data_IF_756317590136
#
_entry.id   IF_756317590136
#
_cell.length_a   1.000
_cell.length_b   1.000
_cell.length_c   1.000
_cell.angle_alpha   90.00
_cell.angle_beta   90.00
_cell.angle_gamma   90.00
#
_symmetry.space_group_name_H-M   'P 1'
#
loop_
_entity.id
_entity.type
_entity.pdbx_description
1 polymer ?
#
# COMPACT_ATOMS: atom_id res chain seq x y z
N UNK A 1 31.63 29.06 -28.73
CA UNK A 1 30.60 30.26 -27.00
C UNK A 1 29.37 29.90 -27.37
N UNK A 2 29.09 29.15 -27.12
CA UNK A 2 27.43 28.72 -26.50
C UNK A 2 27.48 29.53 -25.10
N UNK A 3 27.16 29.93 -24.81
CA UNK A 3 26.28 30.89 -23.61
C UNK A 3 25.53 30.32 -22.61
N UNK A 4 25.86 29.62 -21.86
CA UNK A 4 25.12 28.98 -20.51
C UNK A 4 24.73 30.02 -20.05
N UNK A 5 23.22 29.94 -20.57
CA UNK A 5 22.24 30.70 -19.27
C UNK A 5 22.06 30.51 -18.42
N UNK A 6 22.91 30.50 -17.27
CA UNK A 6 22.38 30.51 -16.04
C UNK A 6 20.91 31.05 -15.49
N UNK A 7 20.22 30.29 -14.97
CA UNK A 7 18.88 30.59 -14.65
C UNK A 7 19.30 31.44 -13.52
N UNK A 8 18.35 32.48 -13.19
CA UNK A 8 19.09 33.54 -11.75
C UNK A 8 18.56 32.50 -10.44
N UNK A 9 19.39 32.37 -9.76
CA UNK A 9 19.31 31.51 -8.61
C UNK A 9 18.45 32.10 -7.64
N UNK A 10 16.81 32.73 -7.64
CA UNK A 10 15.87 33.01 -7.06
C UNK A 10 14.31 32.30 -8.30
N UNK A 11 14.86 32.21 -9.42
CA UNK A 11 13.70 31.55 -10.18
C UNK A 11 12.85 29.78 -9.88
N UNK A 12 14.10 29.12 -8.75
CA UNK A 12 13.99 27.93 -8.03
C UNK A 12 13.07 28.05 -7.46
N UNK A 13 13.57 29.06 -6.25
CA UNK A 13 12.33 29.90 -4.87
C UNK A 13 10.61 29.98 -5.42
N UNK A 14 10.84 30.97 -6.59
CA UNK A 14 10.01 31.65 -7.01
C UNK A 14 8.88 30.06 -7.48
N UNK A 15 9.18 29.51 -8.00
CA UNK A 15 8.72 28.15 -8.74
C UNK A 15 8.41 27.48 -7.78
N UNK A 16 8.85 26.86 -6.61
CA UNK A 16 8.27 26.29 -5.16
C UNK A 16 6.71 26.70 -4.73
N UNK A 17 7.44 28.13 -4.71
CA UNK A 17 6.05 29.29 -3.96
C UNK A 17 5.50 29.03 -4.38
N UNK A 18 4.86 28.68 -5.64
CA UNK A 18 4.03 28.64 -6.74
C UNK A 18 3.46 27.60 -6.27
N UNK A 19 4.31 26.41 -6.73
CA UNK A 19 3.94 24.79 -6.27
C UNK A 19 2.98 24.74 -5.17
N UNK A 20 3.51 25.08 -4.36
CA UNK A 20 3.18 25.20 -2.78
C UNK A 20 1.86 25.78 -2.35
N UNK A 21 1.35 27.04 -3.53
CA UNK A 21 0.46 27.66 -2.93
C UNK A 21 -0.68 26.47 -3.94
N UNK A 22 -0.32 26.28 -5.26
CA UNK A 22 -1.34 25.32 -6.09
C UNK A 22 -1.43 24.19 -5.35
N UNK A 23 -0.49 23.29 -4.63
CA UNK A 23 -0.78 21.92 -4.01
C UNK A 23 -1.61 22.36 -2.80
N UNK A 24 -1.58 23.65 -1.81
CA UNK A 24 -2.46 23.79 -0.77
C UNK A 24 -3.87 24.50 -0.93
N UNK A 25 -4.41 24.98 -2.02
CA UNK A 25 -5.51 25.36 -2.28
C UNK A 25 -6.16 24.09 -2.91
N UNK A 26 -5.39 23.08 -4.34
CA UNK A 26 -6.36 22.21 -4.35
C UNK A 26 -6.14 21.32 -3.51
N UNK A 27 -5.49 20.90 -2.23
CA UNK A 27 -5.74 20.22 -1.43
C UNK A 27 -6.87 20.56 -0.44
N UNK A 28 -6.79 21.86 -0.57
CA UNK A 28 -8.24 22.60 0.16
C UNK A 28 -9.45 22.33 0.21
N UNK A 29 -9.64 23.13 -1.43
CA UNK A 29 -10.60 22.71 -1.92
C UNK A 29 -11.22 21.31 -2.54
N UNK A 30 -10.16 20.40 -3.38
CA UNK A 30 -10.64 19.24 -3.73
C UNK A 30 -10.08 17.96 -3.40
N UNK A 31 -10.08 18.27 -1.89
CA UNK A 31 -9.35 17.61 -0.47
C UNK A 31 -7.80 16.64 -1.22
N UNK A 32 -7.71 15.60 -0.22
CA UNK A 32 -6.61 14.50 -0.98
C UNK A 32 -7.47 13.55 -1.88
N UNK A 33 -7.17 13.17 -3.08
CA UNK A 33 -8.00 11.93 -3.46
C UNK A 33 -7.47 10.89 -2.68
N UNK A 34 -8.66 9.92 -2.38
CA UNK A 34 -8.81 9.02 -1.44
C UNK A 34 -7.86 7.64 -2.28
N UNK A 35 -6.56 7.31 -1.63
CA UNK A 35 -6.15 6.34 -2.09
C UNK A 35 -6.66 5.05 -1.62
N UNK A 36 -7.31 4.64 -2.03
CA UNK A 36 -8.08 3.46 -2.43
C UNK A 36 -7.13 2.22 -3.17
N UNK A 37 -6.31 1.85 -2.20
CA UNK A 37 -5.14 1.14 -2.74
C UNK A 37 -5.94 -0.37 -2.99
N UNK A 38 -6.45 -0.24 -4.80
CA UNK A 38 -7.54 -1.59 -5.37
C UNK A 38 -6.41 -2.85 -4.98
N UNK A 39 -6.03 -3.47 -3.97
CA UNK A 39 -5.57 -4.63 -3.68
C UNK A 39 -6.38 -5.62 -3.55
N UNK A 40 -6.34 -7.00 -3.52
CA UNK A 40 -7.16 -8.18 -3.27
C UNK A 40 -8.42 -8.42 -1.93
N UNK A 41 -7.75 -6.89 -0.98
CA UNK A 41 -8.20 -6.99 0.49
C UNK A 41 -9.59 -6.14 0.39
N UNK A 42 -10.78 -6.50 0.53
CA UNK A 42 -11.78 -5.89 0.92
C UNK A 42 -11.94 -5.94 2.13
N UNK A 43 -12.54 -4.94 2.39
CA UNK A 43 -13.12 -4.66 4.39
C UNK A 43 -14.43 -4.85 3.90
N UNK A 44 -15.59 -4.87 3.31
CA UNK A 44 -16.52 -5.36 3.60
C UNK A 44 -16.97 -6.99 3.25
N UNK A 45 -15.85 -7.74 2.88
CA UNK A 45 -16.00 -8.79 3.20
C UNK A 45 -16.29 -9.80 4.31
N UNK A 46 -17.28 -10.49 4.54
CA UNK A 46 -17.99 -10.55 5.68
C UNK A 46 -17.96 -12.58 6.05
N UNK A 47 -17.27 -12.82 5.32
CA UNK A 47 -17.06 -14.58 5.33
C UNK A 47 -15.48 -13.88 5.79
N UNK A 48 -14.84 -12.74 4.83
CA UNK A 48 -13.19 -13.23 5.43
C UNK A 48 -13.01 -12.84 7.01
N UNK A 49 -14.10 -11.51 7.37
CA UNK A 49 -14.13 -11.18 8.36
C UNK A 49 -14.64 -11.97 9.60
N UNK A 50 -15.54 -12.57 9.36
CA UNK A 50 -16.25 -14.07 9.88
C UNK A 50 -14.92 -15.21 10.47
N UNK A 51 -14.28 -14.86 9.37
CA UNK A 51 -12.71 -16.11 9.68
C UNK A 51 -11.66 -15.53 10.35
N UNK A 52 -11.70 -14.49 10.49
CA UNK A 52 -10.63 -13.65 10.86
C UNK A 52 -10.77 -13.93 12.18
N UNK A 53 -12.26 -13.50 12.83
CA UNK A 53 -13.03 -13.80 14.03
C UNK A 53 -12.75 -14.94 14.91
N UNK A 54 -13.18 -15.91 14.09
CA UNK A 54 -12.84 -17.09 14.75
C UNK A 54 -11.64 -17.74 14.99
N UNK A 55 -10.61 -17.13 13.60
CA UNK A 55 -8.94 -17.31 14.38
C UNK A 55 -8.84 -16.49 16.03
N UNK A 56 -9.26 -15.80 15.62
CA UNK A 56 -8.79 -14.72 16.89
C UNK A 56 -9.42 -15.32 18.17
N UNK A 57 -10.64 -15.59 18.04
CA UNK A 57 -11.43 -16.39 18.98
C UNK A 57 -10.31 -17.72 19.45
N UNK A 58 -10.47 -18.57 18.71
CA UNK A 58 -9.07 -19.92 18.97
C UNK A 58 -7.96 -19.73 19.34
N UNK A 59 -6.97 -18.54 18.64
CA UNK A 59 -5.50 -18.12 19.25
C UNK A 59 -5.75 -17.99 20.99
N UNK A 60 -7.16 -17.03 20.96
CA UNK A 60 -7.40 -16.61 22.81
C UNK A 60 -7.53 -18.07 23.59
N UNK A 61 -8.29 -18.62 23.03
CA UNK A 61 -8.65 -19.92 24.19
C UNK A 61 -7.10 -20.68 23.97
N UNK A 62 -6.52 -20.77 22.74
CA UNK A 62 -4.83 -21.46 23.42
C UNK A 62 -4.31 -20.95 24.57
N UNK A 63 -4.44 -19.19 24.12
CA UNK A 63 -3.32 -18.60 24.88
C UNK A 63 -4.12 -18.57 26.48
N UNK A 64 -5.57 -18.65 26.76
CA UNK A 64 -6.08 -18.70 27.88
C UNK A 64 -6.03 -19.77 28.72
N UNK A 65 -6.36 -21.15 27.91
CA UNK A 65 -6.48 -22.36 28.22
C UNK A 65 -5.05 -23.17 28.63
N UNK A 66 -4.84 -24.43 29.05
CA UNK A 66 -3.65 -25.44 28.98
C UNK A 66 -3.88 -25.74 27.90
N UNK A 67 -3.03 -25.48 26.59
CA UNK A 67 -2.79 -25.52 25.31
C UNK A 67 -3.11 -27.31 25.50
N UNK A 68 -4.39 -27.62 24.60
CA UNK A 68 -4.77 -29.16 24.36
C UNK A 68 -4.81 -29.17 22.99
N UNK A 69 -4.70 -30.77 22.34
CA UNK A 69 -4.13 -31.08 21.10
C UNK A 69 -5.77 -30.90 20.16
N UNK A 70 -7.22 -30.53 21.27
CA UNK A 70 -8.17 -30.21 20.77
C UNK A 70 -8.26 -28.80 20.23
N UNK A 71 -7.61 -27.65 21.47
CA UNK A 71 -7.69 -26.06 20.81
C UNK A 71 -6.50 -26.06 20.13
N UNK A 72 -5.45 -26.26 19.99
CA UNK A 72 -4.63 -26.21 18.89
C UNK A 72 -5.11 -26.60 17.49
N UNK A 73 -5.82 -27.63 17.14
CA UNK A 73 -6.36 -28.39 16.10
C UNK A 73 -7.10 -27.51 15.55
N UNK A 74 -8.14 -26.81 16.79
CA UNK A 74 -9.39 -26.00 15.74
C UNK A 74 -8.52 -24.27 15.43
N UNK A 75 -7.33 -23.91 16.42
CA UNK A 75 -6.63 -23.04 15.75
C UNK A 75 -6.34 -23.14 14.63
N UNK A 76 -5.23 -24.23 14.21
CA UNK A 76 -4.84 -24.69 13.19
C UNK A 76 -6.08 -24.73 11.82
N UNK A 77 -7.22 -25.57 11.92
CA UNK A 77 -8.02 -25.13 11.31
C UNK A 77 -8.93 -24.10 10.80
N UNK A 78 -9.19 -22.97 11.82
CA UNK A 78 -9.30 -21.86 11.77
C UNK A 78 -7.92 -20.58 10.81
N UNK A 79 -6.79 -20.75 10.71
CA UNK A 79 -6.05 -20.62 10.05
C UNK A 79 -6.22 -21.22 8.58
N UNK A 80 -6.06 -22.14 8.56
CA UNK A 80 -6.11 -23.34 7.01
C UNK A 80 -7.87 -22.51 6.22
N UNK A 81 -8.59 -22.14 6.88
CA UNK A 81 -9.68 -21.82 6.29
C UNK A 81 -9.75 -20.48 6.11
N UNK A 82 -8.61 -19.44 7.01
CA UNK A 82 -8.76 -18.03 6.37
C UNK A 82 -7.70 -18.07 5.45
N UNK A 83 -6.53 -19.11 5.43
CA UNK A 83 -5.62 -19.22 4.13
C UNK A 83 -6.24 -19.74 2.96
N UNK A 84 -7.73 -20.28 3.04
CA UNK A 84 -8.25 -20.50 1.80
C UNK A 84 -9.21 -19.74 1.18
N UNK A 85 -10.09 -18.80 1.99
CA UNK A 85 -10.41 -17.67 1.55
C UNK A 85 -9.80 -16.82 1.13
N UNK A 86 -8.04 -16.06 1.86
CA UNK A 86 -7.95 -15.25 1.32
C UNK A 86 -6.61 -15.62 -0.01
N UNK A 87 -6.68 -16.83 -0.55
CA UNK A 87 -6.05 -17.38 -1.56
C UNK A 87 -6.82 -17.29 -3.04
N UNK A 88 -8.22 -17.46 -2.21
CA UNK A 88 -9.29 -17.37 -3.37
C UNK A 88 -9.64 -15.89 -3.89
N UNK A 89 -9.41 -14.88 -2.98
CA UNK A 89 -9.77 -13.65 -3.33
C UNK A 89 -8.53 -13.06 -3.98
N UNK A 90 -7.29 -13.83 -3.59
CA UNK A 90 -6.23 -12.98 -4.34
C UNK A 90 -6.21 -13.51 -5.89
N UNK A 91 -6.41 -14.78 -5.78
CA UNK A 91 -6.49 -15.28 -7.53
C UNK A 91 -7.40 -14.53 -7.83
N UNK A 92 -8.50 -14.27 -7.66
CA UNK A 92 -9.76 -13.66 -8.11
C UNK A 92 -9.15 -12.32 -8.63
N UNK A 93 -8.27 -11.43 -7.39
CA UNK A 93 -8.04 -9.69 -7.98
C UNK A 93 -6.94 -10.43 -9.26
N UNK A 94 -6.39 -11.20 -8.84
CA UNK A 94 -4.98 -11.08 -9.79
C UNK A 94 -5.71 -11.63 -11.70
N UNK A 95 -6.78 -12.18 -11.52
CA UNK A 95 -7.28 -13.09 -12.81
C UNK A 95 -7.99 -11.52 -13.09
N UNK A 96 -9.05 -10.95 -12.33
CA UNK A 96 -9.65 -9.61 -12.96
C UNK A 96 -8.46 -8.62 -13.48
N UNK A 97 -7.35 -8.07 -12.83
CA UNK A 97 -6.09 -7.37 -13.06
C UNK A 97 -5.42 -7.73 -14.45
N UNK A 98 -5.17 -9.35 -14.86
CA UNK A 98 -4.79 -9.75 -16.03
C UNK A 98 -5.65 -9.27 -16.99
N UNK A 99 -7.18 -9.78 -16.39
CA UNK A 99 -8.14 -9.28 -18.14
C UNK A 99 -7.82 -7.92 -18.17
N UNK A 100 -8.14 -6.93 -17.12
CA UNK A 100 -7.76 -5.59 -17.24
C UNK A 100 -6.77 -4.94 -18.28
N UNK A 101 -5.91 -5.47 -17.70
CA UNK A 101 -4.65 -5.38 -18.65
C UNK A 101 -4.86 -5.55 -20.00
N UNK A 102 -5.38 -6.82 -20.23
CA UNK A 102 -5.16 -7.44 -21.76
C UNK A 102 -5.99 -6.51 -22.25
N UNK A 103 -7.20 -6.13 -22.35
CA UNK A 103 -8.12 -5.63 -22.12
C UNK A 103 -7.82 -3.99 -22.97
N UNK A 104 -6.88 -3.33 -21.64
CA UNK A 104 -5.98 -2.02 -22.23
C UNK A 104 -5.06 -2.63 -23.31
N UNK A 105 -3.85 -3.47 -23.41
CA UNK A 105 -3.42 -3.57 -24.66
C UNK A 105 -4.01 -4.05 -26.08
N UNK A 106 -5.60 -4.74 -25.88
CA UNK A 106 -6.11 -5.06 -27.22
C UNK A 106 -6.90 -3.73 -27.64
N UNK A 107 -6.85 -2.39 -26.71
CA UNK A 107 -7.55 -1.50 -27.78
C UNK A 107 -6.53 -0.15 -27.74
N UNK A 108 -5.38 -0.73 -27.45
CA UNK A 108 -4.03 0.41 -27.72
C UNK A 108 -3.94 1.70 -26.86
N UNK A 109 -4.77 1.29 -25.64
CA UNK A 109 -4.34 2.33 -24.64
C UNK A 109 -3.41 1.94 -23.80
N UNK A 110 -2.43 2.64 -24.01
CA UNK A 110 -1.10 2.83 -23.48
C UNK A 110 -0.92 3.07 -21.92
N UNK A 111 -1.97 4.20 -21.63
CA UNK A 111 -1.96 5.10 -20.56
C UNK A 111 -2.29 4.26 -19.41
N UNK A 112 -3.82 3.22 -20.01
CA UNK A 112 -4.59 2.81 -19.01
C UNK A 112 -3.41 1.25 -18.61
N UNK A 113 -2.79 0.55 -19.58
CA UNK A 113 -1.95 -0.36 -19.03
C UNK A 113 -0.94 -0.32 -18.14
N UNK A 114 0.07 1.47 -18.30
CA UNK A 114 1.29 1.73 -17.61
C UNK A 114 0.29 2.21 -16.36
N UNK A 115 -0.71 2.27 -16.12
CA UNK A 115 -1.61 2.74 -15.21
C UNK A 115 -2.10 1.69 -14.10
N UNK A 116 -2.47 0.32 -14.85
CA UNK A 116 -2.74 -0.55 -14.62
C UNK A 116 -1.35 -1.70 -13.94
N UNK A 117 -0.37 -1.10 -14.07
CA UNK A 117 0.85 -1.56 -14.02
C UNK A 117 1.99 -1.49 -12.82
N UNK A 118 1.54 0.19 -12.78
CA UNK A 118 1.72 0.91 -11.57
C UNK A 118 0.91 0.50 -10.10
N UNK A 119 -0.14 0.11 -10.85
CA UNK A 119 -0.63 -0.48 -9.32
C UNK A 119 -0.74 -1.59 -8.71
N UNK A 120 -0.29 -2.81 -9.35
CA UNK A 120 0.35 -3.40 -8.98
C UNK A 120 1.84 -3.47 -8.71
N UNK A 121 2.62 -3.34 -9.65
CA UNK A 121 3.87 -3.04 -9.04
C UNK A 121 4.51 -1.75 -7.92
N UNK A 122 3.61 -0.50 -7.94
CA UNK A 122 4.10 0.44 -7.43
C UNK A 122 5.25 0.14 -5.85
N UNK A 123 6.54 0.95 -6.55
CA UNK A 123 7.24 0.86 -5.49
C UNK A 123 6.47 1.09 -3.80
N UNK A 124 6.39 0.09 -2.56
CA UNK A 124 5.69 0.46 -1.87
C UNK A 124 7.16 1.94 -1.38
N UNK A 125 6.21 3.10 -0.91
CA UNK A 125 7.47 4.39 -0.40
C UNK A 125 7.61 3.75 0.76
N UNK A 126 8.90 3.43 1.23
CA UNK A 126 9.62 2.91 2.54
C UNK A 126 9.42 4.30 2.79
N UNK A 127 9.14 4.59 3.95
CA UNK A 127 9.31 5.70 4.69
C UNK A 127 10.32 5.88 4.94
N UNK A 128 10.58 7.07 5.84
CA UNK A 128 12.74 7.26 6.14
C UNK A 128 12.41 6.22 7.02
N UNK A 129 13.47 5.19 7.05
CA UNK A 129 13.51 4.10 7.90
C UNK A 129 14.71 5.33 8.92
N UNK A 130 13.92 5.19 10.18
CA UNK A 130 14.89 5.91 11.40
C UNK A 130 15.50 5.04 11.96
N UNK A 131 17.12 5.35 11.41
CA UNK A 131 18.09 4.70 12.09
C UNK A 131 18.43 4.94 13.27
N UNK A 132 18.18 4.00 14.39
CA UNK A 132 18.30 4.70 16.14
C UNK A 132 19.65 3.99 16.12
N UNK A 133 20.19 4.79 17.12
CA UNK A 133 21.54 4.77 17.45
C UNK A 133 21.70 4.19 18.31
N UNK A 134 23.01 3.19 18.97
CA UNK A 134 23.05 2.54 19.99
C UNK A 134 22.12 2.83 21.33
N UNK A 135 22.58 4.28 21.22
CA UNK A 135 22.43 4.96 22.69
C UNK A 135 21.34 5.42 22.76
N UNK A 136 20.44 4.96 21.81
CA UNK A 136 18.54 5.53 22.11
C UNK A 136 18.59 6.80 21.93
N UNK A 137 19.73 7.82 22.13
CA UNK A 137 18.84 9.71 21.54
C UNK A 137 18.93 9.98 20.81
N UNK A 138 19.27 9.55 20.08
CA UNK A 138 19.72 9.89 18.24
C UNK A 138 19.08 9.03 17.09
N UNK A 139 18.22 9.84 16.73
CA UNK A 139 17.37 9.30 15.20
C UNK A 139 17.69 9.93 13.80
N UNK A 140 18.65 8.91 13.13
CA UNK A 140 18.99 9.71 11.68
C UNK A 140 18.25 9.26 10.81
N UNK A 141 17.78 10.25 10.38
CA UNK A 141 16.30 10.54 9.23
C UNK A 141 17.56 10.53 7.84
N UNK A 142 16.78 9.95 6.81
CA UNK A 142 17.58 9.66 5.83
C UNK A 142 16.98 10.70 4.61
N UNK A 143 17.04 12.04 4.95
CA UNK A 143 16.26 13.42 4.05
C UNK A 143 17.39 14.43 3.50
N UNK A 144 18.34 13.58 3.10
CA UNK A 144 18.96 14.24 1.90
C UNK A 144 19.00 13.99 0.73
N UNK A 145 18.67 13.57 -0.60
CA UNK A 145 19.10 13.57 -1.76
C UNK A 145 18.62 14.72 -2.65
N UNK A 146 18.90 15.88 -2.84
CA UNK A 146 18.24 16.72 -3.94
C UNK A 146 17.21 17.02 -4.79
#
# INVERSE_FOLDING_TARGET
>A
MQSCKLLPFGADEERASLQLVVYNTAKAYLGKPDREHQDWFDPNDQELQTLMSRRDQAHQRVLQTRSTRSTTAAYKDACRLLSKRTRVLKSDWWERKAVELQRAADRNDMKGFYNGLKEVWRPKKKGPVHLKSTDGMETFSDSKME
#
